data_IF_136236197207
#
_entry.id   IF_136236197207
#
_cell.length_a   1.000
_cell.length_b   1.000
_cell.length_c   1.000
_cell.angle_alpha   90.00
_cell.angle_beta   90.00
_cell.angle_gamma   90.00
#
_symmetry.space_group_name_H-M   'P 1'
#
loop_
_entity.id
_entity.type
_entity.pdbx_description
1 polymer ?
#
# COMPACT_ATOMS: atom_id res chain seq x y z
N UNK A 1 9.12 24.78 8.43
CA UNK A 1 7.75 24.96 7.13
C UNK A 1 6.75 23.67 8.14
N UNK A 2 5.80 24.68 8.45
CA UNK A 2 4.60 23.84 9.27
C UNK A 2 3.24 23.63 8.20
N UNK A 3 2.43 22.59 8.90
CA UNK A 3 0.79 22.18 7.73
C UNK A 3 0.28 23.42 8.43
N UNK A 4 -0.42 24.21 7.07
CA UNK A 4 -1.27 25.51 7.10
C UNK A 4 -2.62 24.78 7.41
N UNK A 5 -3.26 24.85 8.39
CA UNK A 5 -4.72 24.50 8.79
C UNK A 5 -5.64 25.71 8.50
N UNK A 6 -6.56 25.35 7.37
CA UNK A 6 -7.98 26.64 8.26
C UNK A 6 -8.11 26.40 9.35
N UNK A 7 -9.01 27.58 10.15
CA UNK A 7 -9.19 27.32 11.25
C UNK A 7 -11.00 26.90 11.39
N UNK A 8 -11.35 26.93 10.13
CA UNK A 8 -12.57 26.31 9.93
C UNK A 8 -12.81 25.30 9.85
N UNK A 9 -11.90 24.19 9.12
CA UNK A 9 -11.62 23.14 8.70
C UNK A 9 -11.77 22.20 10.11
N UNK A 10 -12.28 21.18 10.01
CA UNK A 10 -12.29 19.83 10.72
C UNK A 10 -10.96 19.21 10.47
N UNK A 11 -10.41 18.42 11.12
CA UNK A 11 -9.42 17.56 11.17
C UNK A 11 -10.11 15.94 10.56
N UNK A 12 -10.70 16.06 9.52
CA UNK A 12 -11.22 14.64 9.36
C UNK A 12 -10.76 13.72 8.66
N UNK A 13 -10.22 12.88 9.96
CA UNK A 13 -9.70 11.61 9.51
C UNK A 13 -11.03 10.84 9.93
N UNK A 14 -10.58 9.81 8.67
CA UNK A 14 -11.60 8.53 8.99
C UNK A 14 -11.84 7.66 10.01
N UNK A 15 -13.11 7.87 10.70
CA UNK A 15 -12.81 7.18 12.07
C UNK A 15 -12.54 5.27 12.01
N UNK A 16 -11.84 4.92 13.21
CA UNK A 16 -11.30 3.16 13.25
C UNK A 16 -12.58 2.53 12.92
N UNK A 17 -14.00 2.82 13.54
CA UNK A 17 -15.31 2.00 13.35
C UNK A 17 -16.04 2.50 12.27
N UNK A 18 -15.55 2.65 10.94
CA UNK A 18 -16.23 3.18 9.91
C UNK A 18 -16.29 1.49 9.01
N UNK A 19 -17.04 2.12 8.18
CA UNK A 19 -17.09 0.68 7.67
C UNK A 19 -16.32 0.10 6.15
N UNK A 20 -15.05 0.89 6.26
CA UNK A 20 -14.09 1.23 5.47
C UNK A 20 -13.55 -0.12 5.45
N UNK A 21 -12.72 -1.20 4.56
CA UNK A 21 -11.45 -1.95 4.55
C UNK A 21 -10.52 -1.37 5.20
N UNK A 22 -10.15 -2.77 5.97
CA UNK A 22 -8.85 -2.47 7.08
C UNK A 22 -7.67 -2.17 6.29
N UNK A 23 -7.52 -2.32 5.22
CA UNK A 23 -6.43 -1.97 4.44
C UNK A 23 -6.16 -0.02 4.61
N UNK A 24 -7.49 0.26 4.13
CA UNK A 24 -7.85 2.10 4.00
C UNK A 24 -7.22 2.40 5.33
N UNK A 25 -7.86 1.71 6.56
CA UNK A 25 -7.38 2.26 7.85
C UNK A 25 -6.14 2.02 8.32
N UNK A 26 -5.34 1.16 7.95
CA UNK A 26 -4.21 0.44 8.16
C UNK A 26 -3.09 1.77 7.82
N UNK A 27 -3.51 2.17 6.34
CA UNK A 27 -2.91 3.36 5.54
C UNK A 27 -2.55 4.66 6.18
N UNK A 28 -3.85 5.25 6.80
CA UNK A 28 -3.90 6.34 7.20
C UNK A 28 -2.86 6.95 7.92
N UNK A 29 -2.82 6.47 8.70
CA UNK A 29 -1.48 6.89 9.85
C UNK A 29 -0.07 6.82 9.16
N UNK A 30 0.53 5.72 7.92
CA UNK A 30 1.44 5.74 7.65
C UNK A 30 1.85 6.83 5.89
N UNK A 31 0.48 6.78 5.46
CA UNK A 31 0.22 8.26 4.53
C UNK A 31 0.17 9.35 4.93
N UNK A 32 -0.39 9.65 6.26
CA UNK A 32 -0.11 11.39 7.05
C UNK A 32 0.92 10.97 7.04
N UNK A 33 1.84 10.57 7.84
CA UNK A 33 3.27 10.54 8.68
C UNK A 33 4.32 10.63 7.03
N UNK A 34 4.11 9.98 6.40
CA UNK A 34 4.69 10.44 5.13
C UNK A 34 4.41 12.03 4.45
N UNK A 35 3.27 12.23 4.13
CA UNK A 35 3.19 13.55 4.04
C UNK A 35 3.38 14.84 4.48
N UNK A 36 3.47 14.62 6.09
CA UNK A 36 3.91 15.02 7.32
C UNK A 36 5.68 15.37 6.70
N UNK A 37 6.35 14.45 6.58
CA UNK A 37 7.95 14.45 6.65
C UNK A 37 7.97 15.61 5.16
N UNK A 38 6.89 15.37 3.67
CA UNK A 38 7.60 15.84 2.67
C UNK A 38 6.93 17.41 2.69
N UNK A 39 5.70 17.46 3.99
CA UNK A 39 5.59 19.38 3.78
C UNK A 39 6.91 19.99 4.97
N UNK A 40 7.21 19.34 5.97
CA UNK A 40 8.37 19.77 7.53
C UNK A 40 9.65 19.57 6.79
N UNK A 41 10.17 21.25 6.39
CA UNK A 41 11.20 21.25 6.11
C UNK A 41 12.32 20.82 7.52
N UNK A 42 11.73 21.14 8.88
CA UNK A 42 13.01 21.45 10.06
C UNK A 42 12.34 20.06 11.09
N UNK A 43 13.11 19.89 11.56
CA UNK A 43 12.71 18.14 12.38
C UNK A 43 12.00 18.44 13.36
N UNK A 44 11.96 19.99 14.20
CA UNK A 44 11.24 20.00 15.18
C UNK A 44 9.66 20.37 14.90
N UNK A 45 9.23 21.10 13.50
CA UNK A 45 8.25 21.27 13.18
C UNK A 45 8.05 19.93 12.95
N UNK A 46 8.74 19.01 12.77
CA UNK A 46 7.82 17.49 11.73
C UNK A 46 7.55 16.87 13.05
N UNK A 47 8.08 16.73 14.56
CA UNK A 47 8.10 16.07 15.72
C UNK A 47 6.68 16.70 16.02
N UNK A 48 6.46 17.54 16.27
CA UNK A 48 5.14 18.72 16.69
C UNK A 48 3.87 17.46 15.77
N UNK A 49 4.23 18.15 14.62
CA UNK A 49 3.04 17.53 13.77
C UNK A 49 2.68 16.07 13.91
N UNK A 50 3.92 15.58 14.20
CA UNK A 50 3.60 13.36 14.16
C UNK A 50 2.85 13.39 15.71
N UNK A 51 3.06 14.36 16.45
CA UNK A 51 2.49 14.34 17.85
C UNK A 51 1.23 14.45 17.79
N UNK A 52 0.85 15.70 17.17
CA UNK A 52 -0.66 16.20 16.66
C UNK A 52 -1.43 15.48 15.92
N UNK A 53 -0.76 14.73 14.94
CA UNK A 53 -1.22 13.43 14.25
C UNK A 53 -1.85 12.57 15.16
N UNK A 54 -0.79 12.18 16.08
CA UNK A 54 -0.99 10.56 16.86
C UNK A 54 -2.29 11.24 17.88
N UNK A 55 -2.10 12.22 17.89
CA UNK A 55 -3.73 12.70 19.39
C UNK A 55 -4.93 12.71 18.05
N UNK A 56 -4.94 13.27 16.56
CA UNK A 56 -5.99 13.55 15.75
C UNK A 56 -6.52 11.61 15.46
N UNK A 57 -5.65 10.46 15.41
CA UNK A 57 -5.65 9.14 15.16
C UNK A 57 -6.68 8.65 16.54
N UNK A 58 -6.15 8.71 17.71
CA UNK A 58 -6.51 8.72 18.96
C UNK A 58 -8.54 8.81 19.20
N UNK A 59 -8.37 10.45 19.19
CA UNK A 59 -9.58 10.70 19.38
C UNK A 59 -10.85 10.12 18.17
N UNK A 60 -10.03 9.74 16.88
CA UNK A 60 -11.05 9.29 15.78
C UNK A 60 -10.89 7.82 16.16
N UNK A 61 -11.01 6.87 17.43
CA UNK A 61 -11.00 5.87 18.37
C UNK A 61 -10.22 4.61 17.30
N UNK A 62 -8.73 5.21 16.64
CA UNK A 62 -8.26 4.35 16.57
C UNK A 62 -7.06 4.20 18.20
N UNK A 63 -7.19 2.16 17.71
CA UNK A 63 -6.20 1.57 18.64
C UNK A 63 -4.78 2.24 19.24
N UNK A 64 -4.14 2.52 20.13
CA UNK A 64 -2.84 3.13 20.25
C UNK A 64 -1.69 2.53 19.85
N UNK A 65 -1.74 0.81 19.98
CA UNK A 65 -0.36 -0.01 20.02
C UNK A 65 -0.54 -0.15 18.11
N UNK A 66 -2.11 -0.08 17.20
CA UNK A 66 -2.36 -0.09 15.74
C UNK A 66 -1.88 1.29 15.37
N UNK A 67 -1.57 2.37 16.71
CA UNK A 67 -1.20 3.42 15.18
C UNK A 67 0.55 3.65 15.73
N UNK A 68 1.15 3.13 16.60
CA UNK A 68 2.05 2.63 17.00
C UNK A 68 3.06 1.61 16.18
N UNK A 69 1.97 0.64 16.00
CA UNK A 69 2.56 -0.39 14.59
C UNK A 69 2.72 0.21 13.30
N UNK A 70 1.66 1.24 13.00
CA UNK A 70 1.88 1.49 11.38
C UNK A 70 2.90 3.10 11.24
N UNK A 71 3.14 3.49 12.58
CA UNK A 71 4.41 4.76 12.62
C UNK A 71 5.56 4.06 12.89
N UNK A 72 5.42 3.28 13.16
CA UNK A 72 6.60 2.20 13.54
C UNK A 72 7.24 1.94 11.88
N UNK A 73 6.26 1.12 11.59
CA UNK A 73 6.53 0.77 9.81
C UNK A 73 7.08 1.78 8.58
N UNK A 74 6.46 3.09 8.87
CA UNK A 74 6.57 4.26 8.51
C UNK A 74 7.84 4.11 8.60
N UNK A 75 9.19 4.54 10.00
CA UNK A 75 10.16 4.54 10.35
C UNK A 75 10.97 3.73 9.21
N UNK A 76 10.41 2.25 9.62
CA UNK A 76 11.44 1.36 9.28
C UNK A 76 11.72 1.14 7.81
N UNK A 77 10.28 1.38 6.92
CA UNK A 77 10.17 2.00 5.36
C UNK A 77 10.85 2.73 5.22
N UNK A 78 11.02 3.97 5.91
CA UNK A 78 12.17 5.09 4.95
C UNK A 78 13.28 5.65 5.80
N UNK A 79 13.83 4.95 6.86
CA UNK A 79 15.38 5.41 7.45
C UNK A 79 15.64 3.92 7.82
N UNK A 80 15.41 2.74 7.77
CA UNK A 80 14.93 0.87 8.06
C UNK A 80 15.36 0.93 9.24
N UNK A 81 15.27 1.85 10.29
CA UNK A 81 15.67 1.77 11.97
C UNK A 81 14.00 2.10 12.24
N UNK A 82 13.30 1.16 13.18
CA UNK A 82 12.03 1.58 14.34
C UNK A 82 12.11 2.40 14.91
N UNK A 83 13.10 3.48 15.03
CA UNK A 83 13.32 4.53 16.09
C UNK A 83 12.84 5.50 14.94
N UNK A 84 12.11 6.89 15.90
CA UNK A 84 11.99 8.31 15.10
C UNK A 84 13.17 8.67 15.31
N UNK A 85 14.95 8.44 15.87
CA UNK A 85 15.64 9.51 16.16
C UNK A 85 16.49 9.80 15.04
N UNK A 86 16.37 8.79 14.10
CA UNK A 86 17.18 8.99 12.68
C UNK A 86 16.40 10.06 11.70
N UNK A 87 15.07 10.04 11.77
CA UNK A 87 14.31 10.96 11.09
C UNK A 87 13.97 12.56 11.85
N UNK A 88 14.31 12.41 13.05
CA UNK A 88 14.03 13.65 13.86
C UNK A 88 15.40 14.20 14.00
N UNK A 89 16.63 13.52 13.54
CA UNK A 89 17.64 14.05 14.19
C UNK A 89 18.13 15.10 13.16
N UNK A 90 19.76 15.12 12.64
CA UNK A 90 20.23 15.70 11.85
C UNK A 90 19.82 15.90 10.12
N UNK A 91 19.70 14.21 10.30
CA UNK A 91 19.73 13.82 8.56
C UNK A 91 18.16 13.36 8.28
N UNK A 92 17.32 14.76 8.70
CA UNK A 92 16.00 14.62 8.34
C UNK A 92 15.74 15.66 6.97
N UNK A 93 16.70 16.10 6.27
CA UNK A 93 16.76 16.83 5.57
C UNK A 93 16.75 15.65 4.08
N UNK A 94 17.91 14.56 3.80
CA UNK A 94 18.06 13.60 3.39
C UNK A 94 16.87 12.31 2.91
N UNK A 95 15.92 12.28 4.67
CA UNK A 95 14.83 11.76 4.48
C UNK A 95 13.59 12.26 3.69
N UNK A 96 14.07 13.40 3.88
CA UNK A 96 12.54 14.37 3.38
C UNK A 96 13.01 14.50 1.80
N UNK A 97 14.39 14.47 1.16
CA UNK A 97 14.54 14.11 0.09
C UNK A 97 14.23 12.76 -0.64
N UNK A 98 14.51 11.58 0.14
CA UNK A 98 13.56 10.64 -0.52
C UNK A 98 12.45 10.53 -0.74
N UNK A 99 11.85 10.84 0.25
CA UNK A 99 10.09 11.24 0.03
C UNK A 99 9.65 12.17 -0.68
N UNK A 100 10.66 13.30 -1.62
CA UNK A 100 10.05 13.98 -2.23
C UNK A 100 10.39 13.49 -3.81
N UNK A 101 11.27 12.42 -3.90
CA UNK A 101 11.72 11.22 -5.10
C UNK A 101 10.53 10.86 -5.64
N UNK A 102 10.09 11.12 -6.84
CA UNK A 102 8.88 10.29 -7.75
C UNK A 102 9.47 8.99 -7.83
N UNK A 103 10.90 8.43 -7.82
CA UNK A 103 11.00 6.59 -8.12
C UNK A 103 10.95 6.09 -6.90
N UNK A 104 10.77 6.79 -5.91
CA UNK A 104 10.57 5.87 -4.84
C UNK A 104 8.94 5.75 -4.18
N UNK A 105 8.32 6.53 -5.11
CA UNK A 105 6.82 5.92 -5.06
C UNK A 105 6.51 4.92 -5.98
N UNK A 106 7.51 4.94 -7.30
CA UNK A 106 6.96 3.62 -8.14
C UNK A 106 8.11 2.44 -7.94
N UNK A 107 7.40 1.50 -6.86
CA UNK A 107 7.76 0.11 -6.67
C UNK A 107 7.22 -0.27 -7.94
N UNK A 108 8.89 -1.03 -8.79
CA UNK A 108 8.49 -1.83 -9.19
C UNK A 108 7.66 -2.75 -9.47
N UNK A 109 6.27 -3.40 -10.29
CA UNK A 109 5.69 -4.24 -10.01
C UNK A 109 6.43 -5.22 -10.67
N UNK A 110 6.66 -6.53 -9.52
CA UNK A 110 7.51 -8.05 -9.79
C UNK A 110 6.26 -8.37 -11.27
N UNK A 111 7.94 -8.60 -12.75
CA UNK A 111 7.63 -8.78 -13.32
C UNK A 111 7.30 -10.47 -13.49
N UNK A 112 5.89 -11.15 -14.00
CA UNK A 112 5.08 -12.22 -14.08
C UNK A 112 6.17 -13.21 -15.32
N UNK A 113 6.99 -14.13 -14.74
CA UNK A 113 7.60 -15.39 -15.64
C UNK A 113 7.00 -16.31 -15.38
N UNK A 114 5.87 -16.06 -16.78
CA UNK A 114 5.83 -17.14 -17.50
C UNK A 114 6.12 -18.62 -17.19
N UNK A 115 7.47 -18.43 -17.03
CA UNK A 115 8.36 -20.27 -17.22
C UNK A 115 7.95 -20.46 -16.17
N UNK A 116 8.38 -19.70 -14.56
CA UNK A 116 7.96 -20.59 -13.47
C UNK A 116 6.73 -19.85 -12.67
N UNK A 117 6.55 -18.86 -12.61
CA UNK A 117 5.42 -18.07 -12.37
C UNK A 117 3.72 -19.02 -13.10
N UNK A 118 2.68 -19.38 -11.87
CA UNK A 118 1.19 -19.88 -12.44
C UNK A 118 0.57 -19.04 -12.14
N UNK A 119 -0.24 -18.08 -12.29
CA UNK A 119 -1.13 -17.41 -12.42
C UNK A 119 -2.71 -17.91 -11.80
N UNK A 120 -2.98 -18.25 -11.06
CA UNK A 120 -4.14 -18.59 -10.07
C UNK A 120 -5.08 -17.66 -9.98
N UNK A 121 -6.25 -17.81 -10.89
CA UNK A 121 -7.42 -16.94 -10.36
C UNK A 121 -8.57 -17.84 -9.93
N UNK A 122 -8.98 -17.16 -8.61
CA UNK A 122 -10.70 -17.52 -8.30
C UNK A 122 -11.40 -16.57 -7.84
N UNK A 123 -12.78 -17.32 -8.30
CA UNK A 123 -13.97 -16.45 -7.53
C UNK A 123 -13.71 -16.05 -5.96
N UNK A 124 -13.50 -14.99 -5.85
CA UNK A 124 -13.78 -14.35 -3.94
C UNK A 124 -15.26 -15.46 -3.61
N UNK A 125 -15.14 -16.03 -2.48
CA UNK A 125 -16.62 -16.87 -2.00
C UNK A 125 -16.46 -16.39 -0.33
N UNK A 126 -17.21 -16.31 0.51
CA UNK A 126 -16.78 -16.10 1.87
C UNK A 126 -16.16 -17.39 2.84
N UNK A 127 -16.42 -18.84 2.14
CA UNK A 127 -15.43 -19.87 2.53
C UNK A 127 -14.33 -19.36 2.21
N UNK A 128 -13.74 -18.60 1.29
CA UNK A 128 -12.47 -18.46 0.77
C UNK A 128 -11.72 -17.49 1.50
N UNK A 129 -12.25 -16.62 2.07
CA UNK A 129 -11.61 -15.49 3.12
C UNK A 129 -10.66 -15.96 3.55
N UNK A 130 -10.46 -16.89 4.23
CA UNK A 130 -8.94 -17.07 4.84
C UNK A 130 -8.10 -18.31 3.88
N UNK A 131 -8.46 -18.48 2.54
CA UNK A 131 -7.78 -19.51 1.96
C UNK A 131 -6.15 -18.32 1.23
N UNK A 132 -6.25 -17.56 1.24
CA UNK A 132 -5.34 -16.76 0.24
C UNK A 132 -4.00 -16.68 1.71
N UNK A 133 -4.72 -16.48 3.01
CA UNK A 133 -3.44 -16.52 4.41
C UNK A 133 -2.31 -18.07 4.22
N UNK A 134 -3.48 -18.87 3.83
CA UNK A 134 -2.61 -20.48 3.71
C UNK A 134 -1.93 -21.09 2.90
N UNK A 135 -2.80 -20.19 1.97
CA UNK A 135 -2.77 -20.51 0.73
C UNK A 135 -1.34 -21.69 0.09
N UNK A 136 -0.35 -20.44 0.31
CA UNK A 136 1.07 -21.31 0.39
C UNK A 136 1.55 -22.32 1.14
N UNK A 137 1.33 -22.06 1.88
CA UNK A 137 1.55 -23.52 3.29
C UNK A 137 0.63 -24.74 2.63
N UNK A 138 -0.53 -24.09 2.00
CA UNK A 138 -1.44 -25.89 1.13
C UNK A 138 -0.79 -26.27 0.14
N UNK A 139 -0.52 -24.90 -0.66
CA UNK A 139 0.55 -25.19 -2.26
C UNK A 139 2.09 -26.02 -1.65
N UNK A 140 2.64 -25.70 -0.94
CA UNK A 140 4.05 -26.44 -0.17
C UNK A 140 3.49 -28.03 0.18
N UNK A 141 2.07 -27.98 0.82
CA UNK A 141 1.82 -29.70 1.71
C UNK A 141 1.48 -30.51 0.78
N UNK A 142 0.95 -29.98 -0.72
CA UNK A 142 0.55 -30.85 -1.26
C UNK A 142 1.27 -30.63 -3.01
N UNK A 143 2.56 -29.99 -3.27
CA UNK A 143 3.14 -30.16 -4.05
C UNK A 143 4.76 -30.14 -3.94
N UNK A 144 5.29 -30.13 -2.78
CA UNK A 144 6.41 -30.34 -1.95
C UNK A 144 7.15 -31.81 -2.65
N UNK A 145 7.95 -31.73 -3.03
CA UNK A 145 8.88 -32.73 -4.17
C UNK A 145 8.62 -33.20 -5.35
N UNK A 146 7.40 -32.50 -6.12
CA UNK A 146 6.83 -32.54 -7.49
C UNK A 146 7.71 -31.43 -8.05
N UNK A 147 7.65 -31.93 -9.22
CA UNK A 147 7.99 -30.58 -10.88
C UNK A 147 7.81 -29.55 -10.27
N UNK A 148 6.72 -29.25 -9.41
CA UNK A 148 5.67 -28.06 -9.35
C UNK A 148 6.45 -27.01 -7.98
N UNK A 149 7.02 -27.90 -7.65
CA UNK A 149 7.91 -27.16 -6.07
C UNK A 149 8.13 -26.18 -6.14
N UNK A 150 9.19 -25.49 -7.45
CA UNK A 150 9.95 -24.53 -7.79
C UNK A 150 8.79 -23.40 -8.85
N UNK A 151 7.89 -24.01 -8.71
CA UNK A 151 6.62 -22.95 -9.07
C UNK A 151 6.11 -22.09 -8.47
N UNK A 152 6.56 -20.52 -8.78
CA UNK A 152 5.95 -19.64 -7.60
C UNK A 152 4.16 -19.43 -8.34
N UNK A 153 3.66 -19.24 -7.00
CA UNK A 153 2.02 -18.70 -7.85
C UNK A 153 1.84 -17.57 -7.44
N UNK A 154 1.13 -16.83 -8.21
CA UNK A 154 0.86 -15.35 -7.99
C UNK A 154 -1.11 -15.72 -8.10
N UNK A 155 -1.24 -15.43 -7.08
CA UNK A 155 -2.55 -15.77 -6.61
C UNK A 155 -3.74 -14.43 -6.61
N UNK A 156 -4.54 -14.14 -7.45
CA UNK A 156 -5.30 -13.06 -7.36
C UNK A 156 -6.82 -13.32 -7.60
N UNK A 157 -7.76 -12.40 -7.09
CA UNK A 157 -8.89 -12.75 -7.38
C UNK A 157 -9.69 -12.19 -8.06
N UNK A 158 -10.58 -13.15 -9.01
CA UNK A 158 -11.33 -12.51 -10.30
C UNK A 158 -12.59 -11.35 -9.58
N UNK A 159 -12.68 -10.23 -9.70
CA UNK A 159 -14.14 -9.79 -9.53
C UNK A 159 -14.37 -9.75 -11.36
N UNK A 160 -15.93 -9.76 -10.91
CA UNK A 160 -16.71 -9.68 -12.37
C UNK A 160 -16.66 -8.61 -13.46
N UNK A 161 -16.25 -7.38 -12.73
CA UNK A 161 -15.30 -5.91 -13.14
C UNK A 161 -13.99 -6.36 -13.93
N UNK A 162 -13.26 -7.48 -13.37
CA UNK A 162 -12.03 -7.77 -14.05
C UNK A 162 -12.40 -8.51 -15.26
N UNK A 163 -13.36 -9.56 -15.07
CA UNK A 163 -13.92 -9.81 -16.29
C UNK A 163 -14.23 -9.48 -17.35
N UNK A 164 -15.41 -8.39 -17.21
CA UNK A 164 -15.74 -7.71 -18.08
C UNK A 164 -14.43 -6.90 -18.80
N UNK A 165 -13.45 -6.68 -18.17
CA UNK A 165 -12.31 -5.83 -19.25
C UNK A 165 -11.53 -7.11 -19.48
N UNK A 166 -11.27 -8.06 -19.28
CA UNK A 166 -10.81 -9.10 -20.11
C UNK A 166 -11.88 -9.17 -21.05
N UNK A 167 -12.91 -10.09 -20.94
CA UNK A 167 -13.86 -10.09 -22.06
C UNK A 167 -14.06 -9.04 -23.21
N UNK A 168 -14.18 -7.83 -23.04
CA UNK A 168 -14.60 -6.57 -23.52
C UNK A 168 -13.35 -6.33 -23.94
N UNK A 169 -12.80 -6.52 -25.10
CA UNK A 169 -11.48 -5.72 -26.01
C UNK A 169 -12.38 -4.44 -25.72
N UNK A 170 -11.77 -3.43 -25.19
CA UNK A 170 -12.53 -1.89 -25.37
C UNK A 170 -12.28 -1.48 -26.61
N UNK A 171 -11.19 -1.82 -27.65
CA UNK A 171 -10.95 -1.05 -28.88
C UNK A 171 -10.44 -1.88 -30.27
N UNK A 172 -11.11 -2.47 -31.45
CA UNK A 172 -10.05 -3.53 -32.03
C UNK A 172 -8.53 -2.43 -32.50
N UNK A 173 -7.70 -3.90 -32.72
CA UNK A 173 -6.35 -3.25 -32.49
C UNK A 173 -6.52 -2.25 -34.10
N UNK A 174 -5.89 -0.80 -34.01
CA UNK A 174 -5.87 -0.03 -35.40
C UNK A 174 -5.58 -0.82 -36.58
N UNK A 175 -4.84 -1.76 -36.76
CA UNK A 175 -4.32 -2.71 -37.57
C UNK A 175 -5.95 -3.12 -38.17
N UNK A 176 -6.60 -3.66 -37.63
CA UNK A 176 -7.91 -4.21 -38.15
C UNK A 176 -9.28 -3.04 -38.75
N UNK A 177 -8.60 -1.68 -38.18
CA UNK A 177 -9.49 -0.68 -38.74
C UNK A 177 -8.40 0.30 -40.23
N UNK A 178 -7.41 -0.28 -40.42
CA UNK A 178 -7.09 0.39 -42.04
C UNK A 178 -7.59 -0.52 -43.11
N UNK A 179 -8.75 -0.08 -43.08
CA UNK A 179 -9.18 -0.81 -44.83
C UNK A 179 -8.53 -0.81 -46.00
N UNK A 180 -8.34 -1.59 -46.99
CA UNK A 180 -7.17 -1.01 -47.80
C UNK A 180 -7.99 0.27 -49.08
N UNK A 181 -7.03 1.02 -49.59
CA UNK A 181 -7.20 1.83 -50.27
C UNK A 181 -8.02 1.64 -51.62
N UNK A 182 -9.43 1.94 -51.44
CA UNK A 182 -10.26 2.24 -53.16
C UNK A 182 -8.77 2.53 -54.22
#
# INVERSE_FOLDING_TARGET
>A
TTIYRKLAAQPYVLPFNSSHPSHIMRNIPYAAALRLTRICSQSDDLREELDKLRIMLLLNKYPPKFVDQQITRFYKDLTGEKSSDALLGKEHGKYREITLNEQWNKKAKRPIDFKNDILCHFSYTLALARFGTNFHQIWNEIFEGTPLDNTHIVYANRLTDSLKQLLVKKRPSKQVLKLPPQ
#
